data_IF_529280034562
#
_entry.id   IF_529280034562
#
_cell.length_a   1.000
_cell.length_b   1.000
_cell.length_c   1.000
_cell.angle_alpha   90.00
_cell.angle_beta   90.00
_cell.angle_gamma   90.00
#
_symmetry.space_group_name_H-M   'P 1'
#
loop_
_entity.id
_entity.type
_entity.pdbx_description
1 polymer ?
#
# COMPACT_ATOMS: atom_id res chain seq x y z
N UNK A 1 -26.85 25.82 13.08
CA UNK A 1 -26.62 24.47 13.88
C UNK A 1 -25.35 23.79 12.09
N UNK A 2 -24.52 24.54 12.18
CA UNK A 2 -23.57 24.53 11.24
C UNK A 2 -22.11 24.19 11.56
N UNK A 3 -21.70 24.68 12.55
CA UNK A 3 -20.04 24.74 13.14
C UNK A 3 -19.78 23.25 13.30
N UNK A 4 -20.37 22.45 13.43
CA UNK A 4 -20.26 21.00 14.32
C UNK A 4 -19.56 20.52 13.19
N UNK A 5 -19.97 20.07 12.00
CA UNK A 5 -19.54 19.08 11.39
C UNK A 5 -17.76 19.90 10.44
N UNK A 6 -18.09 21.27 10.10
CA UNK A 6 -16.46 21.58 10.22
C UNK A 6 -15.28 21.21 11.02
N UNK A 7 -15.58 21.79 11.81
CA UNK A 7 -14.56 21.46 13.26
C UNK A 7 -14.52 19.86 13.14
N UNK A 8 -15.15 19.10 13.30
CA UNK A 8 -15.05 17.68 13.27
C UNK A 8 -13.96 16.97 12.38
N UNK A 9 -14.08 17.67 10.80
CA UNK A 9 -13.81 17.34 9.89
C UNK A 9 -12.33 18.01 9.72
N UNK A 10 -12.00 18.81 10.57
CA UNK A 10 -10.92 19.58 10.63
C UNK A 10 -9.99 18.09 11.71
N UNK A 11 -10.65 18.41 12.51
CA UNK A 11 -9.88 17.40 13.87
C UNK A 11 -9.50 15.91 13.26
N UNK A 12 -10.39 15.58 12.28
CA UNK A 12 -10.36 14.02 11.47
C UNK A 12 -8.92 14.65 10.68
N UNK A 13 -9.09 15.46 10.00
CA UNK A 13 -8.16 15.78 9.17
C UNK A 13 -6.80 16.29 9.77
N UNK A 14 -6.71 16.81 10.60
CA UNK A 14 -5.28 16.89 11.47
C UNK A 14 -5.16 15.47 12.28
N UNK A 15 -5.39 14.52 12.80
CA UNK A 15 -5.47 13.38 13.00
C UNK A 15 -4.89 12.52 12.49
N UNK A 16 -5.13 12.82 11.07
CA UNK A 16 -4.64 11.98 9.82
C UNK A 16 -3.31 12.41 9.61
N UNK A 17 -2.75 13.43 9.64
CA UNK A 17 -1.45 14.22 9.34
C UNK A 17 -0.93 13.99 10.46
N UNK A 18 -1.05 13.63 11.47
CA UNK A 18 -0.38 13.23 12.54
C UNK A 18 -0.10 12.07 12.22
N UNK A 19 -0.85 11.11 12.23
CA UNK A 19 -0.58 9.54 11.70
C UNK A 19 0.31 9.42 10.64
N UNK A 20 -0.26 10.15 9.87
CA UNK A 20 1.16 10.34 8.63
C UNK A 20 2.52 10.44 9.08
N UNK A 21 2.50 12.00 9.47
CA UNK A 21 3.92 12.18 10.03
C UNK A 21 4.52 11.12 10.58
N UNK A 22 3.93 10.73 11.91
CA UNK A 22 4.38 9.45 12.63
C UNK A 22 4.98 8.18 12.09
N UNK A 23 4.19 7.74 11.03
CA UNK A 23 4.32 7.03 9.93
C UNK A 23 5.87 7.36 9.16
N UNK A 24 5.77 8.31 8.67
CA UNK A 24 6.76 8.64 7.81
C UNK A 24 8.53 8.79 8.56
N UNK A 25 8.00 9.51 10.00
CA UNK A 25 9.42 9.41 10.97
C UNK A 25 9.86 8.17 11.47
N UNK A 26 9.09 7.22 11.61
CA UNK A 26 8.85 5.54 11.98
C UNK A 26 9.94 4.80 10.77
N UNK A 27 8.83 5.26 9.54
CA UNK A 27 9.98 4.16 8.54
C UNK A 27 11.28 5.11 7.77
N UNK A 28 11.34 6.19 7.98
CA UNK A 28 12.90 7.00 7.55
C UNK A 28 14.02 6.36 8.25
N UNK A 29 13.45 5.58 9.51
CA UNK A 29 14.84 5.10 10.52
C UNK A 29 14.87 3.89 9.42
N UNK A 30 13.96 3.41 9.95
CA UNK A 30 14.45 1.67 8.65
C UNK A 30 14.63 1.79 7.72
N UNK A 31 14.29 2.92 7.02
CA UNK A 31 14.85 2.51 5.45
C UNK A 31 16.13 3.21 5.11
N UNK A 32 16.90 3.93 6.02
CA UNK A 32 18.32 3.95 6.40
C UNK A 32 19.33 2.80 6.33
N UNK A 33 18.84 2.07 8.01
CA UNK A 33 19.06 0.72 8.11
C UNK A 33 19.13 -0.57 6.92
N UNK A 34 17.94 -0.23 6.41
CA UNK A 34 18.04 -1.54 5.01
C UNK A 34 18.72 -1.00 4.54
N UNK A 35 18.65 0.46 3.75
CA UNK A 35 19.65 0.59 2.42
C UNK A 35 20.92 0.31 2.62
N UNK A 36 21.80 0.42 4.01
CA UNK A 36 23.05 1.28 4.76
C UNK A 36 23.79 -0.88 4.86
N UNK A 37 22.75 -1.88 5.00
CA UNK A 37 22.84 -3.08 5.15
C UNK A 37 23.77 -3.02 6.54
N UNK A 38 22.94 -2.16 7.62
CA UNK A 38 23.12 -1.89 8.69
C UNK A 38 23.09 -3.69 9.94
N UNK A 39 24.46 -3.91 10.50
CA UNK A 39 24.14 -4.87 11.13
C UNK A 39 22.90 -5.30 12.22
N UNK A 40 22.83 -4.02 12.72
CA UNK A 40 21.46 -3.88 13.73
C UNK A 40 20.10 -3.98 13.00
N UNK A 41 20.17 -3.80 11.60
CA UNK A 41 19.13 -3.31 10.50
C UNK A 41 18.00 -4.39 10.78
N UNK A 42 16.77 -4.50 10.18
CA UNK A 42 15.42 -5.23 10.03
C UNK A 42 16.01 -6.55 8.78
N UNK A 43 15.91 -7.86 10.06
CA UNK A 43 15.84 -9.21 9.27
C UNK A 43 15.18 -9.24 7.67
N UNK A 44 15.91 -10.12 6.32
CA UNK A 44 14.84 -10.19 5.59
C UNK A 44 13.76 -11.43 5.56
N UNK A 45 12.97 -10.72 5.20
CA UNK A 45 11.74 -11.91 4.83
C UNK A 45 11.98 -13.29 4.19
N UNK A 46 12.08 -14.31 4.85
CA UNK A 46 12.37 -15.86 4.57
C UNK A 46 11.92 -15.75 3.19
N UNK A 47 10.92 -15.53 2.43
CA UNK A 47 10.12 -15.84 1.21
C UNK A 47 10.26 -14.93 0.26
N UNK A 48 10.59 -13.76 0.58
CA UNK A 48 10.50 -12.98 -0.12
C UNK A 48 11.56 -11.82 -0.44
N UNK A 49 12.76 -11.82 -1.37
CA UNK A 49 13.47 -11.05 -1.68
C UNK A 49 13.48 -9.72 -1.38
N UNK A 50 14.61 -8.97 -0.93
CA UNK A 50 14.89 -7.64 -0.41
C UNK A 50 13.33 -6.62 -0.29
N UNK A 51 12.30 -8.02 0.65
CA UNK A 51 11.25 -7.38 1.83
C UNK A 51 11.29 -7.71 3.00
N UNK A 52 11.32 -6.58 3.98
CA UNK A 52 11.69 -6.29 5.72
C UNK A 52 10.09 -5.91 6.27
N UNK A 53 10.31 -6.72 7.22
CA UNK A 53 8.84 -5.87 8.13
C UNK A 53 9.46 -5.33 9.45
N UNK A 54 9.57 -4.35 10.17
CA UNK A 54 9.32 -3.96 11.41
C UNK A 54 7.68 -3.61 11.94
N UNK A 55 7.55 -4.44 13.08
CA UNK A 55 6.11 -3.91 13.56
C UNK A 55 5.14 -4.28 12.53
N UNK A 56 4.20 -3.16 12.70
CA UNK A 56 2.96 -3.15 11.34
C UNK A 56 3.94 -2.35 10.05
N UNK A 57 4.80 -2.14 9.78
CA UNK A 57 5.51 -1.75 8.72
C UNK A 57 5.86 -2.45 7.77
N UNK A 58 5.18 -3.27 6.58
CA UNK A 58 6.14 -3.50 5.18
C UNK A 58 6.73 -2.65 4.34
N UNK A 59 8.07 -3.41 4.56
CA UNK A 59 9.19 -2.60 3.47
C UNK A 59 9.66 -3.28 2.32
N UNK A 60 9.93 -2.82 1.18
CA UNK A 60 10.07 -3.32 0.32
C UNK A 60 11.09 -2.53 -0.85
N UNK A 61 12.31 -2.90 -0.96
CA UNK A 61 13.58 -2.69 -2.14
C UNK A 61 12.69 -2.89 -3.69
N UNK A 62 12.95 -1.38 -3.86
CA UNK A 62 12.27 -1.85 -5.93
C UNK A 62 13.44 -2.01 -6.44
N UNK A 63 13.53 -2.54 -7.23
CA UNK A 63 14.62 -2.30 -8.64
C UNK A 63 14.75 -1.25 -9.13
N UNK A 64 14.21 -0.32 -9.24
CA UNK A 64 14.65 0.73 -10.09
C UNK A 64 13.52 1.74 -9.72
N UNK A 65 13.87 2.92 -10.05
CA UNK A 65 12.83 4.09 -9.96
C UNK A 65 11.83 4.46 -10.79
N UNK A 66 11.86 3.37 -11.78
CA UNK A 66 10.87 3.16 -12.81
C UNK A 66 9.65 2.28 -11.88
N UNK A 67 9.85 1.12 -11.49
CA UNK A 67 9.08 0.62 -10.30
C UNK A 67 8.32 1.51 -9.29
N UNK A 68 9.10 2.32 -8.53
CA UNK A 68 8.43 3.10 -7.46
C UNK A 68 7.33 3.88 -8.34
N UNK A 69 7.63 4.63 -9.60
CA UNK A 69 6.75 5.92 -10.19
C UNK A 69 5.18 4.84 -10.72
N UNK A 70 5.79 3.26 -11.00
CA UNK A 70 4.82 2.74 -11.59
C UNK A 70 3.96 2.19 -10.12
N UNK A 71 4.47 1.99 -9.38
CA UNK A 71 3.45 1.35 -8.13
C UNK A 71 2.82 2.58 -7.75
N UNK A 72 3.32 3.82 -7.53
CA UNK A 72 2.59 5.41 -7.02
C UNK A 72 1.51 5.70 -7.87
N UNK A 73 1.64 5.42 -9.39
CA UNK A 73 0.40 5.54 -10.12
C UNK A 73 -0.73 4.44 -9.89
N UNK A 74 0.16 3.25 -9.68
CA UNK A 74 -1.31 2.48 -9.30
C UNK A 74 -2.15 2.90 -8.22
N UNK A 75 -1.38 2.97 -7.05
CA UNK A 75 -2.04 3.38 -6.16
C UNK A 75 -2.98 4.36 -6.01
N UNK A 76 -2.51 5.49 -6.92
CA UNK A 76 -3.38 6.64 -7.21
C UNK A 76 -4.24 6.31 -8.01
N UNK A 77 -4.09 5.46 -8.60
CA UNK A 77 -5.36 5.00 -9.68
C UNK A 77 -6.56 4.47 -8.86
N UNK A 78 -6.24 3.93 -7.51
CA UNK A 78 -6.73 3.20 -6.72
C UNK A 78 -7.94 4.43 -5.95
N UNK A 79 -6.76 5.31 -5.44
CA UNK A 79 -7.85 6.18 -5.03
C UNK A 79 -8.51 7.37 -5.71
N UNK A 80 -8.64 7.43 -6.81
CA UNK A 80 -9.05 8.34 -8.28
C UNK A 80 -10.51 7.37 -8.45
N UNK A 81 -10.13 5.98 -8.60
CA UNK A 81 -11.84 5.31 -8.63
C UNK A 81 -12.34 5.99 -7.59
N UNK A 82 -12.22 6.16 -6.66
CA UNK A 82 -13.52 6.41 -5.58
C UNK A 82 -14.20 5.38 -5.07
N UNK A 83 -13.90 3.78 -5.21
CA UNK A 83 -14.31 2.74 -5.14
C UNK A 83 -14.52 3.44 -3.82
N UNK A 84 -15.45 1.95 -3.17
CA UNK A 84 -15.30 1.90 -2.05
C UNK A 84 -15.21 0.29 -1.52
N UNK A 85 -14.77 -0.76 -2.43
CA UNK A 85 -14.39 -1.90 -2.57
C UNK A 85 -13.27 -2.23 -2.38
N UNK A 86 -12.48 -1.35 -2.51
CA UNK A 86 -10.93 -1.25 -2.82
C UNK A 86 -10.11 -0.10 -1.91
N UNK A 87 -9.21 -0.39 -1.06
CA UNK A 87 -8.66 0.40 0.09
C UNK A 87 -6.95 0.60 -0.15
N UNK A 88 -6.40 1.28 -0.29
CA UNK A 88 -5.00 1.92 -0.05
C UNK A 88 -4.23 1.71 0.90
N UNK A 89 -3.53 0.94 1.35
CA UNK A 89 -2.51 0.85 2.89
C UNK A 89 -1.86 2.29 2.95
N UNK A 90 -1.86 2.83 4.05
CA UNK A 90 -0.81 4.17 4.34
C UNK A 90 0.14 3.71 3.77
N UNK A 91 0.94 4.40 2.92
CA UNK A 91 2.29 3.82 1.99
C UNK A 91 3.04 5.19 2.04
N UNK A 92 3.89 5.27 1.84
CA UNK A 92 5.30 6.04 1.86
C UNK A 92 6.48 5.44 0.85
N UNK A 93 7.15 6.11 -0.64
CA UNK A 93 8.13 6.02 -0.77
C UNK A 93 9.39 6.67 -0.52
N UNK A 94 10.28 6.07 -0.17
CA UNK A 94 11.74 6.98 0.22
C UNK A 94 12.96 6.75 -1.07
N UNK A 95 13.67 7.68 -1.59
CA UNK A 95 14.55 7.33 -2.29
C UNK A 95 16.00 8.01 -1.17
N UNK A 96 16.46 6.45 -0.96
CA UNK A 96 17.82 6.92 0.09
C UNK A 96 18.62 6.07 -1.31
N UNK A 97 19.87 7.07 -1.10
CA UNK A 97 21.47 6.61 -2.13
C UNK A 97 20.82 6.19 -3.31
N UNK A 98 19.84 6.58 -3.90
CA UNK A 98 19.61 6.17 -5.30
C UNK A 98 18.50 4.65 -5.41
N UNK A 99 18.29 4.44 -3.85
CA UNK A 99 17.64 3.42 -4.17
C UNK A 99 16.13 3.88 -3.62
N UNK A 100 15.01 3.18 -4.45
CA UNK A 100 13.67 3.22 -4.05
C UNK A 100 13.22 2.32 -3.09
N UNK A 101 12.25 2.71 -2.19
CA UNK A 101 12.42 2.40 -0.61
C UNK A 101 10.76 2.36 -0.85
N UNK A 102 10.04 1.12 -0.49
CA UNK A 102 8.32 1.55 -0.54
C UNK A 102 7.83 1.15 1.55
N UNK A 103 7.44 1.98 1.88
CA UNK A 103 6.73 1.39 2.98
C UNK A 103 5.46 1.22 3.13
N UNK A 104 4.87 0.52 3.87
CA UNK A 104 3.40 0.06 3.65
C UNK A 104 2.58 0.00 5.15
N UNK A 105 1.76 0.42 5.86
CA UNK A 105 1.14 -0.43 6.72
C UNK A 105 0.44 -1.67 6.43
N UNK A 106 1.00 -2.47 7.36
CA UNK A 106 0.13 -3.85 7.02
C UNK A 106 -1.52 -3.31 7.08
N UNK A 107 -1.84 -3.92 6.02
CA UNK A 107 -3.61 -3.93 6.36
C UNK A 107 -3.63 -5.36 6.95
N UNK A 108 -4.45 -5.42 8.00
CA UNK A 108 -5.39 -6.37 9.27
C UNK A 108 -5.44 -7.35 8.26
N UNK A 109 -5.64 -8.64 7.84
CA UNK A 109 -5.92 -9.66 7.35
C UNK A 109 -6.62 -11.07 8.31
N UNK A 110 -6.64 -11.80 7.78
CA UNK A 110 -7.64 -13.16 8.73
C UNK A 110 -6.51 -13.96 8.47
N UNK A 111 -5.89 -14.99 9.56
CA UNK A 111 -4.91 -15.94 9.46
C UNK A 111 -5.02 -17.09 7.81
N UNK A 112 -6.00 -16.94 7.39
CA UNK A 112 -6.56 -17.39 6.58
C UNK A 112 -7.16 -17.04 5.34
N UNK A 113 -6.29 -15.55 5.17
CA UNK A 113 -6.67 -14.43 3.81
C UNK A 113 -7.48 -14.94 2.40
N UNK A 114 -8.65 -14.39 2.75
CA UNK A 114 -9.57 -14.90 1.53
C UNK A 114 -9.67 -13.99 0.40
N UNK A 115 -9.07 -14.89 -0.91
CA UNK A 115 -8.30 -14.19 -2.10
C UNK A 115 -9.97 -13.95 -2.71
N UNK A 116 -9.76 -12.93 -3.18
CA UNK A 116 -10.76 -12.13 -3.63
C UNK A 116 -10.81 -12.04 -5.32
N UNK A 117 -9.50 -11.78 -5.54
CA UNK A 117 -9.49 -11.64 -7.32
C UNK A 117 -7.78 -12.38 -7.57
N UNK A 118 -7.47 -13.03 -8.27
CA UNK A 118 -5.74 -13.51 -8.70
C UNK A 118 -5.86 -15.06 -9.27
N UNK A 119 -4.99 -15.32 -9.69
CA UNK A 119 -4.47 -16.98 -9.98
C UNK A 119 -5.20 -17.94 -9.24
N UNK A 120 -5.89 -18.56 -9.74
CA UNK A 120 -6.33 -20.13 -9.23
C UNK A 120 -7.11 -19.30 -8.08
N UNK A 121 -7.80 -18.25 -8.22
CA UNK A 121 -9.64 -18.45 -7.57
C UNK A 121 -10.44 -18.36 -8.24
N UNK A 122 -11.98 -18.70 -7.86
CA UNK A 122 -13.30 -18.06 -8.13
C UNK A 122 -13.17 -16.48 -8.03
N UNK A 123 -13.08 -15.39 -9.05
CA UNK A 123 -12.71 -14.25 -8.73
C UNK A 123 -14.31 -13.09 -8.60
N UNK A 124 -14.37 -11.89 -8.02
CA UNK A 124 -15.29 -11.13 -7.51
C UNK A 124 -15.52 -10.56 -8.42
N UNK A 125 -16.64 -10.49 -9.23
CA UNK A 125 -17.30 -10.09 -9.69
C UNK A 125 -16.94 -8.22 -10.23
N UNK A 126 -17.48 -7.80 -9.19
CA UNK A 126 -17.57 -6.22 -8.86
C UNK A 126 -15.82 -5.66 -8.02
N UNK A 127 -14.88 -7.05 -7.62
CA UNK A 127 -13.88 -6.42 -7.58
C UNK A 127 -13.08 -6.55 -9.39
N UNK A 128 -13.62 -7.28 -10.13
CA UNK A 128 -12.95 -7.79 -11.64
C UNK A 128 -12.86 -6.35 -12.12
N UNK A 129 -14.60 -6.01 -11.62
CA UNK A 129 -14.94 -4.64 -12.54
C UNK A 129 -14.35 -3.27 -12.34
N UNK A 130 -13.85 -3.13 -10.95
CA UNK A 130 -13.41 -2.00 -10.82
C UNK A 130 -11.67 -2.14 -11.23
N UNK A 131 -11.34 -3.41 -11.28
CA UNK A 131 -9.78 -3.13 -12.04
C UNK A 131 -9.54 -3.20 -13.01
N UNK A 132 -10.74 -3.82 -13.73
CA UNK A 132 -10.81 -2.98 -15.05
C UNK A 132 -10.88 -1.46 -15.52
N UNK A 133 -11.60 -0.78 -14.27
CA UNK A 133 -11.98 0.59 -14.53
C UNK A 133 -10.99 1.07 -14.04
N UNK A 134 -10.13 1.06 -12.95
CA UNK A 134 -8.75 1.31 -12.49
C UNK A 134 -7.44 1.33 -14.14
N UNK A 135 -7.57 0.23 -14.59
CA UNK A 135 -6.86 0.09 -15.61
C UNK A 135 -6.85 0.80 -17.20
N UNK A 136 -8.28 1.16 -17.20
CA UNK A 136 -8.63 1.98 -18.28
C UNK A 136 -8.40 3.66 -17.87
N UNK A 137 -8.89 3.66 -16.33
CA UNK A 137 -8.35 5.06 -16.41
C UNK A 137 -6.80 5.66 -16.09
N UNK A 138 -6.10 4.22 -15.81
CA UNK A 138 -4.68 4.92 -15.74
C UNK A 138 -4.02 4.39 -17.24
N UNK A 139 -4.83 4.02 -18.02
CA UNK A 139 -4.40 3.81 -19.45
C UNK A 139 -2.93 2.99 -19.28
N UNK A 140 -3.43 2.05 -18.16
CA UNK A 140 -2.53 0.48 -18.27
C UNK A 140 -2.94 -0.71 -19.00
N UNK A 141 -2.56 -1.64 -20.02
CA UNK A 141 -2.93 -3.01 -19.87
C UNK A 141 -3.46 -3.70 -18.63
N UNK A 142 -3.93 -3.97 -18.35
CA UNK A 142 -3.70 -5.63 -17.06
C UNK A 142 -3.26 -6.06 -18.08
N UNK A 143 -2.00 -6.67 -17.57
CA UNK A 143 -0.68 -7.72 -18.30
C UNK A 143 -2.31 -8.60 -17.72
N UNK A 144 -2.30 -9.68 -19.08
CA UNK A 144 -3.32 -11.10 -18.66
C UNK A 144 -1.69 -12.13 -17.67
N UNK A 145 -0.44 -11.62 -17.39
CA UNK A 145 0.07 -12.14 -16.49
C UNK A 145 0.66 -11.34 -15.50
N UNK A 146 -0.16 -9.78 -15.29
CA UNK A 146 0.09 -9.73 -13.39
C UNK A 146 -0.33 -10.29 -12.50
N UNK A 147 0.37 -10.56 -11.52
CA UNK A 147 0.35 -10.86 -10.28
C UNK A 147 -0.08 -10.13 -9.66
N UNK A 148 -1.72 -9.53 -9.85
CA UNK A 148 -2.48 -8.82 -9.10
C UNK A 148 -2.96 -9.80 -8.27
N UNK A 149 -3.47 -9.57 -6.82
CA UNK A 149 -4.19 -10.62 -6.35
C UNK A 149 -4.57 -9.33 -5.23
N UNK A 150 -5.90 -9.77 -5.02
CA UNK A 150 -6.81 -8.90 -4.17
C UNK A 150 -6.97 -9.97 -2.98
N UNK A 151 -7.25 -9.54 -1.95
CA UNK A 151 -7.47 -10.57 -0.47
C UNK A 151 -8.80 -9.16 0.19
N UNK A 152 -9.11 -10.17 1.12
CA UNK A 152 -10.40 -9.41 1.93
C UNK A 152 -9.55 -8.78 3.26
N UNK A 153 -9.69 -7.76 3.75
CA UNK A 153 -9.13 -7.28 4.77
C UNK A 153 -9.97 -7.40 5.74
N UNK A 154 -9.74 -7.14 7.18
CA UNK A 154 -9.99 -7.32 8.56
C UNK A 154 -10.68 -6.00 9.17
N UNK A 155 -10.70 -5.01 8.19
CA UNK A 155 -11.43 -3.67 8.33
C UNK A 155 -12.29 -3.55 7.64
N UNK A 156 -13.73 -3.97 8.45
CA UNK A 156 -14.96 -4.06 7.98
C UNK A 156 -16.03 -3.24 6.90
N UNK A 157 -15.43 -2.32 6.19
CA UNK A 157 -15.51 -1.71 5.18
C UNK A 157 -16.35 -2.44 4.13
N UNK A 158 -17.45 -2.70 4.31
CA UNK A 158 -19.23 -2.90 3.78
C UNK A 158 -19.73 -1.57 3.43
#
# INVERSE_FOLDING_TARGET
MEDSTISQAEVRMEQLRRVEREFVAEATQTVKQIVMLDDDGPRELPKFLQCYRVDNIFFRLLPDSRSGRNYVASLRGVLQSRTRLLAVPLSSMFFYRGMPVLAQALVPMSREPTRLYGADSVNNQEVEAEILHMAEALNIPLPNLIVSEVYEGLDARW
#
